data_IF_013471217087
#
_entry.id   IF_013471217087
#
_cell.length_a   1.000
_cell.length_b   1.000
_cell.length_c   1.000
_cell.angle_alpha   90.00
_cell.angle_beta   90.00
_cell.angle_gamma   90.00
#
_symmetry.space_group_name_H-M   'P 1'
#
loop_
_entity.id
_entity.type
_entity.pdbx_description
1 polymer ?
#
# COMPACT_ATOMS: atom_id res chain seq x y z
N UNK A 1 6.98 23.23 -10.78
CA UNK A 1 7.28 24.35 -11.23
C UNK A 1 7.94 25.19 -10.83
N UNK A 2 9.38 24.71 -10.21
CA UNK A 2 10.38 25.12 -9.67
C UNK A 2 10.83 26.24 -10.73
N UNK A 3 11.29 26.28 -11.47
CA UNK A 3 11.70 27.20 -12.82
C UNK A 3 11.15 28.56 -12.93
N UNK A 4 9.64 28.46 -13.09
CA UNK A 4 8.87 29.66 -13.66
C UNK A 4 8.66 30.98 -12.61
N UNK A 5 8.86 31.51 -13.07
CA UNK A 5 8.19 32.99 -12.67
C UNK A 5 6.66 32.86 -11.70
N UNK A 6 6.50 32.94 -10.40
CA UNK A 6 5.68 32.73 -9.74
C UNK A 6 4.03 33.03 -10.32
N UNK A 7 4.04 33.75 -11.41
CA UNK A 7 3.03 34.03 -12.15
C UNK A 7 2.16 32.70 -13.19
N UNK A 8 3.41 31.94 -13.72
CA UNK A 8 3.22 31.49 -14.43
C UNK A 8 3.34 30.07 -13.76
N UNK A 9 3.74 29.99 -12.70
CA UNK A 9 3.84 28.71 -11.51
C UNK A 9 2.07 28.29 -11.12
N UNK A 10 1.38 29.94 -10.72
CA UNK A 10 0.44 30.09 -10.44
C UNK A 10 -0.66 29.58 -11.60
N UNK A 11 -0.82 30.00 -12.83
CA UNK A 11 -1.15 29.71 -13.78
C UNK A 11 -1.39 28.17 -14.01
N UNK A 12 -0.01 27.52 -13.95
CA UNK A 12 0.41 26.27 -14.33
C UNK A 12 -0.79 25.54 -12.88
N UNK A 13 -0.81 25.80 -12.17
CA UNK A 13 -1.26 25.40 -10.80
C UNK A 13 -2.50 24.96 -10.50
N UNK A 14 -3.35 26.24 -11.24
CA UNK A 14 -4.44 26.36 -11.36
C UNK A 14 -5.22 25.65 -12.38
N UNK A 15 -4.21 25.51 -13.65
CA UNK A 15 -4.86 24.31 -14.67
C UNK A 15 -4.54 23.05 -14.30
N UNK A 16 -3.53 22.42 -13.45
CA UNK A 16 -3.52 21.48 -12.85
C UNK A 16 -4.66 20.92 -12.12
N UNK A 17 -4.93 21.79 -11.40
CA UNK A 17 -5.89 21.79 -10.22
C UNK A 17 -7.40 21.38 -10.66
N UNK A 18 -7.78 22.53 -11.58
CA UNK A 18 -8.99 22.05 -12.91
C UNK A 18 -9.08 20.95 -13.40
N UNK A 19 -8.28 20.31 -13.56
CA UNK A 19 -7.96 18.71 -14.61
C UNK A 19 -7.98 18.02 -13.36
N UNK A 20 -7.41 18.13 -12.14
CA UNK A 20 -7.64 17.24 -11.59
C UNK A 20 -9.01 17.00 -10.41
N UNK A 21 -9.78 18.00 -9.86
CA UNK A 21 -10.80 18.43 -9.83
C UNK A 21 -12.18 17.17 -11.01
N UNK A 22 -12.07 17.95 -12.18
CA UNK A 22 -12.66 16.81 -13.06
C UNK A 22 -12.34 15.32 -13.24
N UNK A 23 -10.82 14.96 -13.25
CA UNK A 23 -10.38 13.44 -12.63
C UNK A 23 -11.15 12.89 -11.96
N UNK A 24 -11.19 13.53 -10.89
CA UNK A 24 -11.60 12.68 -8.81
C UNK A 24 -13.52 13.20 -8.93
N UNK A 25 -13.68 13.80 -9.61
CA UNK A 25 -14.98 14.04 -9.65
C UNK A 25 -15.70 15.09 -8.69
N UNK A 26 -14.50 15.95 -7.93
CA UNK A 26 -14.40 16.85 -6.69
C UNK A 26 -15.89 17.62 -6.89
N UNK A 27 -16.13 17.99 -8.16
CA UNK A 27 -17.28 18.94 -8.37
C UNK A 27 -18.80 18.27 -8.07
N UNK A 28 -18.86 17.05 -8.02
CA UNK A 28 -20.10 16.02 -7.61
C UNK A 28 -20.14 15.57 -6.37
N UNK A 29 -18.87 15.92 -5.66
CA UNK A 29 -18.54 14.80 -4.44
C UNK A 29 -19.71 15.55 -3.48
N UNK A 30 -19.90 15.16 -2.87
CA UNK A 30 -20.53 15.87 -1.29
C UNK A 30 -20.46 15.18 -0.01
N UNK A 31 -19.45 15.72 0.79
CA UNK A 31 -18.58 16.52 0.79
C UNK A 31 -17.76 16.48 -0.35
N UNK A 32 -16.68 17.84 -0.92
CA UNK A 32 -15.76 17.96 -1.73
C UNK A 32 -14.77 17.47 -1.37
N UNK A 33 -13.69 16.64 -2.45
CA UNK A 33 -12.59 15.41 -1.97
C UNK A 33 -11.61 16.34 -1.38
N UNK A 34 -11.88 17.89 -2.28
CA UNK A 34 -10.86 19.04 -2.02
C UNK A 34 -10.79 19.92 -1.03
N UNK A 35 -10.23 20.43 -0.07
CA UNK A 35 -10.43 21.82 0.55
C UNK A 35 -9.48 22.82 -0.51
N UNK A 36 -9.94 23.67 -1.29
CA UNK A 36 -8.96 24.84 -1.84
C UNK A 36 -9.37 26.42 -1.38
N UNK A 37 -8.07 26.46 -0.79
CA UNK A 37 -8.24 28.11 -0.70
C UNK A 37 -7.27 28.97 -1.28
N UNK A 38 -7.45 30.18 -1.03
CA UNK A 38 -6.30 31.43 -1.59
C UNK A 38 -5.06 30.33 -1.19
N UNK A 39 -4.40 29.84 -0.27
CA UNK A 39 -3.22 29.85 0.28
C UNK A 39 -2.75 27.94 0.01
N UNK A 40 -3.40 27.37 0.50
CA UNK A 40 -3.62 25.72 0.71
C UNK A 40 -4.79 25.08 -0.18
N UNK A 41 -3.93 23.95 -0.31
CA UNK A 41 -4.94 22.73 -1.33
C UNK A 41 -4.59 21.59 -0.08
N UNK A 42 -5.83 21.05 0.58
CA UNK A 42 -6.16 20.14 1.90
C UNK A 42 -7.11 18.82 0.67
N UNK A 43 -6.30 17.52 0.64
CA UNK A 43 -7.52 16.45 0.65
C UNK A 43 -8.83 15.96 2.14
N UNK A 44 -10.02 16.40 1.52
CA UNK A 44 -10.93 16.34 2.54
C UNK A 44 -11.19 14.99 2.75
N UNK A 45 -10.27 14.49 4.16
CA UNK A 45 -10.95 13.19 5.01
C UNK A 45 -12.23 13.28 5.67
N UNK A 46 -13.03 13.52 5.13
CA UNK A 46 -14.52 13.65 5.72
C UNK A 46 -15.03 13.45 4.50
N UNK A 47 -14.63 13.15 3.37
CA UNK A 47 -15.14 13.04 1.79
C UNK A 47 -15.24 11.54 2.00
N UNK A 48 -15.77 10.85 0.66
CA UNK A 48 -16.23 9.67 0.20
C UNK A 48 -14.90 9.25 -0.45
N UNK A 49 -13.64 8.62 0.43
CA UNK A 49 -12.43 8.29 -0.18
C UNK A 49 -12.22 6.64 0.06
N UNK A 50 -11.58 6.20 -0.40
CA UNK A 50 -10.69 5.04 0.07
C UNK A 50 -9.08 5.33 -0.43
N UNK A 51 -8.61 4.70 0.65
CA UNK A 51 -6.50 4.64 0.67
C UNK A 51 -5.99 3.52 1.13
N UNK A 52 -6.30 2.66 0.00
CA UNK A 52 -5.17 1.72 0.16
C UNK A 52 -4.10 1.46 1.33
N UNK A 53 -3.24 2.54 0.89
CA UNK A 53 -2.31 2.52 2.15
C UNK A 53 -2.43 3.00 3.51
N UNK A 54 -3.72 3.48 4.02
CA UNK A 54 -4.53 3.58 4.78
C UNK A 54 -4.86 2.30 5.90
N UNK A 55 -5.37 1.91 4.73
CA UNK A 55 -6.14 0.64 4.70
C UNK A 55 -4.64 -0.45 5.82
N UNK A 56 -4.08 -0.64 4.78
CA UNK A 56 -2.69 -1.38 5.03
C UNK A 56 -1.74 -0.60 5.96
N UNK A 57 -1.74 0.20 6.47
CA UNK A 57 -1.47 0.72 7.42
C UNK A 57 -1.63 0.68 8.93
N UNK A 58 -2.93 0.47 8.93
CA UNK A 58 -4.02 0.15 9.81
C UNK A 58 -3.79 -1.37 10.16
N UNK A 59 -4.07 -2.01 9.39
CA UNK A 59 -3.79 -3.58 9.53
C UNK A 59 -2.47 -4.13 10.40
N UNK A 60 -1.22 -3.77 9.78
CA UNK A 60 -0.29 -3.91 9.99
C UNK A 60 -0.21 -3.19 11.43
N UNK A 61 -0.59 -2.21 12.04
CA UNK A 61 -0.30 -1.45 13.33
C UNK A 61 -1.01 -2.48 13.97
N UNK A 62 -2.31 -2.54 13.89
CA UNK A 62 -3.42 -3.79 14.74
C UNK A 62 -3.02 -4.54 14.55
N UNK A 63 -2.42 -5.54 14.01
CA UNK A 63 -1.76 -7.13 14.16
C UNK A 63 -0.62 -7.01 14.86
N UNK A 64 0.69 -5.95 14.66
CA UNK A 64 1.24 -5.61 15.79
C UNK A 64 1.08 -5.64 17.05
N UNK A 65 0.43 -4.82 17.27
CA UNK A 65 -0.56 -4.30 18.70
C UNK A 65 -1.27 -5.48 19.26
N UNK A 66 -1.59 -6.65 18.71
CA UNK A 66 -2.77 -7.44 19.27
C UNK A 66 -1.80 -8.51 19.26
N UNK A 67 -0.56 -9.08 18.95
CA UNK A 67 0.47 -9.62 19.13
C UNK A 67 1.22 -9.84 19.97
N UNK A 68 1.50 -8.20 20.49
CA UNK A 68 2.41 -8.05 21.31
C UNK A 68 1.56 -8.10 22.93
N UNK A 69 0.11 -8.26 23.05
CA UNK A 69 -0.90 -8.16 24.03
C UNK A 69 -1.21 -10.10 23.91
N UNK A 70 -0.28 -10.49 23.02
CA UNK A 70 -1.18 -11.74 23.05
C UNK A 70 -2.59 -12.05 22.89
N UNK A 71 -3.76 -11.09 22.25
CA UNK A 71 -5.08 -10.72 22.65
C UNK A 71 -5.96 -11.02 21.27
N UNK A 72 -4.76 -11.68 20.19
CA UNK A 72 -5.40 -12.10 19.23
C UNK A 72 -5.38 -13.60 18.06
N UNK A 73 -6.37 -14.12 18.45
CA UNK A 73 -6.83 -14.86 17.53
C UNK A 73 -6.20 -15.36 16.07
N UNK A 74 -5.16 -16.19 16.03
CA UNK A 74 -4.39 -16.54 14.74
C UNK A 74 -5.12 -16.80 13.33
N UNK A 75 -6.58 -17.11 13.72
CA UNK A 75 -7.30 -16.95 12.61
C UNK A 75 -7.76 -15.72 12.01
N UNK A 76 -8.30 -14.75 12.64
CA UNK A 76 -8.65 -13.49 12.67
C UNK A 76 -7.47 -12.76 12.04
N UNK A 77 -6.35 -12.89 12.54
CA UNK A 77 -4.58 -12.16 12.21
C UNK A 77 -4.50 -12.76 10.74
N UNK A 78 -4.71 -14.57 10.30
CA UNK A 78 -4.60 -14.37 9.34
C UNK A 78 -5.20 -13.69 8.09
N UNK A 79 -6.75 -13.41 8.89
CA UNK A 79 -7.92 -13.14 7.54
C UNK A 79 -7.42 -11.78 7.62
N UNK A 80 -6.86 -11.13 8.54
CA UNK A 80 -6.24 -9.31 8.26
C UNK A 80 -5.38 -9.27 7.75
N UNK A 81 -4.20 -10.34 7.93
CA UNK A 81 -2.76 -10.14 7.09
C UNK A 81 -3.41 -10.59 5.22
N UNK A 82 -3.88 -11.48 5.28
CA UNK A 82 -4.72 -11.89 3.51
C UNK A 82 -5.22 -10.50 3.02
N UNK A 83 -6.46 -9.64 4.29
CA UNK A 83 -6.63 -8.27 3.32
C UNK A 83 -5.25 -6.82 3.09
N UNK A 84 -4.65 -7.17 3.66
CA UNK A 84 -3.15 -6.46 3.81
C UNK A 84 -2.54 -6.69 2.51
N UNK A 85 -2.03 -8.02 2.43
CA UNK A 85 -1.23 -8.66 1.31
C UNK A 85 -2.44 -8.30 -0.06
N UNK A 86 -3.78 -8.36 -0.12
CA UNK A 86 -4.54 -8.00 -1.27
C UNK A 86 -4.63 -6.35 -1.90
N UNK A 87 -3.98 -5.65 -0.88
CA UNK A 87 -3.62 -3.78 -0.83
C UNK A 87 -2.58 -4.04 -1.75
N UNK A 88 -1.69 -4.73 -1.29
CA UNK A 88 -0.39 -4.43 -2.13
C UNK A 88 -0.24 -5.04 -3.77
N UNK A 89 -1.08 -4.20 -4.69
CA UNK A 89 -0.91 -4.66 -6.03
C UNK A 89 0.20 -4.53 -7.15
N UNK A 90 1.31 -3.82 -6.29
CA UNK A 90 2.35 -2.97 -7.24
C UNK A 90 3.56 -2.44 -5.94
N UNK A 91 4.07 -1.52 -7.14
CA UNK A 91 4.98 -1.17 -6.18
C UNK A 91 4.64 0.43 -5.56
N UNK A 92 4.49 0.89 -4.52
CA UNK A 92 4.11 2.43 -4.48
C UNK A 92 4.50 3.50 -5.23
N UNK A 93 3.13 3.84 -5.75
CA UNK A 93 3.72 5.02 -6.66
C UNK A 93 4.66 4.35 -8.20
N UNK A 94 4.15 3.20 -8.29
CA UNK A 94 4.74 2.44 -9.90
C UNK A 94 4.14 3.16 -10.76
N UNK A 95 4.95 3.33 -11.27
CA UNK A 95 5.11 4.26 -12.97
C UNK A 95 4.87 6.06 -12.68
N UNK A 96 5.00 6.24 -11.73
CA UNK A 96 5.01 7.80 -11.14
C UNK A 96 6.47 8.04 -10.87
N UNK A 97 7.17 9.70 -11.26
CA UNK A 97 8.31 9.88 -11.09
C UNK A 97 8.14 11.50 -11.09
N UNK A 98 8.65 12.12 -10.26
CA UNK A 98 8.68 13.78 -9.88
C UNK A 98 10.02 14.30 -10.61
N UNK A 99 10.11 15.00 -11.91
CA UNK A 99 10.91 15.36 -11.89
C UNK A 99 11.85 16.41 -11.28
N UNK A 100 12.93 16.82 -11.24
CA UNK A 100 13.67 17.54 -10.57
C UNK A 100 13.59 17.41 -9.13
N UNK A 101 13.23 16.51 -8.61
CA UNK A 101 12.80 15.86 -7.12
C UNK A 101 13.82 14.91 -6.26
N UNK A 102 14.54 15.56 -6.08
CA UNK A 102 15.78 14.08 -5.47
C UNK A 102 14.73 13.56 -4.04
N UNK A 103 14.38 14.95 -3.46
CA UNK A 103 14.12 14.31 -2.01
C UNK A 103 12.98 13.72 -2.45
N UNK A 104 11.94 13.91 -3.12
CA UNK A 104 10.54 13.14 -3.31
C UNK A 104 11.30 11.44 -3.80
N UNK A 105 12.28 11.66 -4.33
CA UNK A 105 12.64 10.29 -5.03
C UNK A 105 13.35 9.11 -4.06
N UNK A 106 14.00 9.75 -3.44
CA UNK A 106 14.47 9.35 -1.75
C UNK A 106 13.12 8.57 -0.38
N UNK A 107 12.45 9.76 -0.82
CA UNK A 107 11.09 9.83 0.15
C UNK A 107 10.14 7.87 -0.52
N UNK A 108 10.06 8.02 -1.82
CA UNK A 108 9.32 7.06 -2.46
C UNK A 108 10.33 5.79 -2.83
N UNK A 109 11.75 5.69 -2.34
CA UNK A 109 12.08 4.31 -2.28
C UNK A 109 11.93 3.60 -0.99
N UNK A 110 12.49 4.77 0.13
CA UNK A 110 11.85 4.16 1.67
C UNK A 110 10.84 3.70 1.85
N UNK A 111 9.42 4.40 1.19
CA UNK A 111 8.15 3.87 1.25
C UNK A 111 8.09 2.47 0.48
N UNK A 112 8.58 2.18 -0.41
CA UNK A 112 8.74 1.27 -1.13
C UNK A 112 9.46 -0.22 -0.72
N UNK A 113 10.05 0.29 -0.30
CA UNK A 113 11.15 -0.54 0.59
C UNK A 113 10.44 -1.42 2.04
N UNK A 114 9.87 -0.20 2.57
CA UNK A 114 9.41 -0.73 3.99
C UNK A 114 7.86 -1.45 3.96
N UNK A 115 7.14 -1.18 2.63
CA UNK A 115 5.83 -1.38 1.68
C UNK A 115 6.05 -2.73 1.45
N UNK A 116 7.68 -3.23 0.61
CA UNK A 116 7.72 -4.31 0.22
C UNK A 116 8.18 -5.79 1.65
N UNK A 117 9.25 -4.79 2.14
CA UNK A 117 9.44 -5.93 3.63
C UNK A 117 7.93 -6.49 4.17
N UNK A 118 6.94 -5.34 4.76
CA UNK A 118 5.81 -5.38 5.48
C UNK A 118 4.93 -6.83 4.63
N UNK A 119 4.69 -6.41 3.20
CA UNK A 119 4.15 -7.73 2.78
C UNK A 119 4.84 -9.06 2.44
N UNK A 120 6.32 -8.81 2.07
CA UNK A 120 7.08 -10.18 2.13
C UNK A 120 6.69 -10.93 3.67
N UNK A 121 6.76 -10.26 4.91
CA UNK A 121 6.47 -10.92 6.34
C UNK A 121 5.32 -11.37 6.56
N UNK A 122 4.16 -10.52 5.78
CA UNK A 122 3.01 -10.67 5.91
C UNK A 122 2.42 -11.89 5.06
N UNK A 123 3.49 -12.50 4.02
CA UNK A 123 3.08 -13.70 3.32
C UNK A 123 4.03 -14.65 3.43
N UNK A 124 4.63 -14.57 4.60
CA UNK A 124 5.62 -15.52 5.32
C UNK A 124 4.92 -16.23 6.77
N UNK A 125 4.34 -15.31 7.29
CA UNK A 125 3.45 -15.32 8.39
C UNK A 125 1.85 -16.24 7.99
N UNK A 126 1.29 -15.88 6.94
CA UNK A 126 0.33 -16.25 6.08
C UNK A 126 0.98 -18.10 5.42
N UNK A 127 2.18 -18.18 5.02
CA UNK A 127 2.07 -19.28 4.65
C UNK A 127 2.39 -20.14 5.78
N UNK A 128 3.31 -19.59 6.68
CA UNK A 128 3.80 -20.29 8.40
C UNK A 128 1.60 -21.18 9.03
N UNK A 129 1.32 -19.86 8.88
CA UNK A 129 -0.34 -20.30 9.20
C UNK A 129 -0.66 -21.28 8.60
N UNK A 130 -0.85 -21.58 7.57
CA UNK A 130 -1.74 -22.31 6.67
C UNK A 130 -1.01 -23.87 6.32
N UNK A 131 0.26 -23.94 6.44
CA UNK A 131 0.81 -24.59 6.43
C UNK A 131 0.67 -25.47 7.87
N UNK A 132 0.57 -24.74 9.35
CA UNK A 132 0.11 -25.80 10.15
C UNK A 132 -0.86 -26.07 10.34
N UNK A 133 -2.36 -25.21 9.52
CA UNK A 133 -3.66 -25.78 9.41
C UNK A 133 -4.06 -26.77 8.65
N UNK A 134 -2.59 -27.25 8.02
CA UNK A 134 -3.09 -28.23 6.51
C UNK A 134 -3.88 -27.68 5.90
N UNK A 135 -3.77 -26.36 5.42
CA UNK A 135 -4.44 -25.76 4.24
C UNK A 135 -3.18 -25.41 3.05
N UNK A 136 -2.74 -26.33 2.61
CA UNK A 136 -1.68 -26.21 1.69
C UNK A 136 -1.87 -25.67 0.73
N UNK A 137 -3.42 -25.55 -0.10
CA UNK A 137 -3.47 -24.91 -1.00
C UNK A 137 -3.38 -23.06 -0.78
N UNK A 138 -3.68 -22.85 0.11
CA UNK A 138 -3.39 -21.34 1.07
C UNK A 138 -2.24 -21.31 1.32
N UNK A 139 -1.33 -22.14 1.55
CA UNK A 139 -0.20 -21.47 2.09
C UNK A 139 0.89 -21.46 0.32
N UNK A 140 0.34 -22.34 -0.42
CA UNK A 140 1.05 -22.71 -1.95
C UNK A 140 0.80 -21.01 -2.41
N UNK A 141 -0.60 -20.46 -2.34
CA UNK A 141 -0.76 -19.20 -2.98
C UNK A 141 -0.14 -17.96 -2.30
N UNK A 142 0.46 -17.95 -0.49
CA UNK A 142 1.09 -17.56 -0.36
C UNK A 142 2.28 -16.60 -0.79
N UNK A 143 3.27 -18.70 -0.59
CA UNK A 143 4.19 -18.44 -1.37
C UNK A 143 4.57 -18.67 -2.61
N UNK A 144 3.58 -18.59 -3.33
CA UNK A 144 3.99 -18.10 -5.05
C UNK A 144 3.71 -16.63 -4.88
N UNK A 145 2.95 -15.85 -3.90
CA UNK A 145 3.39 -14.45 -3.96
C UNK A 145 4.61 -13.98 -3.80
N UNK A 146 4.59 -14.46 -2.65
CA UNK A 146 6.15 -14.23 -2.12
C UNK A 146 6.89 -13.74 -3.34
N UNK A 147 7.39 -15.51 -4.22
CA UNK A 147 8.00 -15.17 -5.47
C UNK A 147 7.59 -14.49 -6.69
N UNK A 148 6.66 -14.11 -6.51
CA UNK A 148 6.02 -12.91 -7.72
C UNK A 148 6.89 -11.39 -7.21
N UNK A 149 7.01 -11.13 -5.66
CA UNK A 149 7.88 -10.45 -5.03
C UNK A 149 9.03 -10.23 -5.65
N UNK A 150 9.69 -11.48 -5.04
CA UNK A 150 10.91 -11.30 -5.13
C UNK A 150 11.30 -12.82 -5.50
N UNK A 151 11.47 -13.14 -6.63
CA UNK A 151 11.74 -14.55 -7.12
C UNK A 151 13.04 -15.38 -6.31
N UNK A 152 14.06 -14.14 -5.51
CA UNK A 152 15.36 -15.45 -5.14
C UNK A 152 14.86 -15.42 -4.03
N UNK A 153 13.99 -15.43 -3.60
CA UNK A 153 13.87 -15.88 -1.76
C UNK A 153 13.82 -17.16 -1.72
N UNK A 154 14.82 -17.35 -0.86
CA UNK A 154 15.13 -19.38 -0.67
C UNK A 154 14.13 -19.68 0.16
N UNK A 155 13.72 -19.21 1.61
CA UNK A 155 12.63 -19.70 2.23
C UNK A 155 11.32 -19.71 1.11
N UNK A 156 10.94 -18.70 0.55
CA UNK A 156 9.66 -19.00 -0.15
C UNK A 156 9.53 -19.99 -1.30
N UNK A 157 10.68 -20.72 -1.73
CA UNK A 157 11.28 -21.61 -2.61
C UNK A 157 10.64 -22.88 -1.62
N UNK A 158 11.67 -22.76 -0.41
CA UNK A 158 11.42 -24.09 0.53
C UNK A 158 10.26 -24.41 1.03
N UNK A 159 9.15 -23.20 1.16
CA UNK A 159 7.25 -23.15 1.28
C UNK A 159 6.83 -23.64 0.70
N UNK A 160 7.32 -23.31 -0.60
CA UNK A 160 6.50 -24.01 -2.05
C UNK A 160 6.80 -25.58 -2.14
N UNK A 161 8.03 -26.00 -2.12
CA UNK A 161 8.20 -27.11 -1.87
C UNK A 161 7.54 -28.12 -0.95
N UNK A 162 7.61 -27.42 0.58
CA UNK A 162 7.20 -28.68 1.33
C UNK A 162 5.20 -28.66 0.84
N UNK A 163 4.89 -27.41 0.94
CA UNK A 163 3.49 -27.40 0.73
C UNK A 163 2.87 -28.33 -0.92
N UNK A 164 4.01 -28.52 -1.40
CA UNK A 164 3.66 -29.53 -2.40
C UNK A 164 4.16 -31.29 -1.99
N UNK A 165 4.88 -31.46 -1.14
CA UNK A 165 5.37 -32.44 -0.58
C UNK A 165 4.13 -33.55 -0.16
N UNK A 166 3.15 -32.86 0.74
CA UNK A 166 2.01 -33.23 1.54
C UNK A 166 0.81 -33.57 1.07
#
# INVERSE_FOLDING_TARGET
WPDCAEQVARHNLRQALFNLRLAIGDHTASPPHLHISRDAIQFNRASDFSLDLAQFRTIFRTCGENRNRGMEDDSIRAARLEEMVKLYRGEFLQGFFLEDSVEFEEWTLVQRESLHQHVMDACSDLTNYYELHRDFQAARRHALRQLELDPWREEAHCQMMRAQAL
#
